data_IF_324358537646
#
_entry.id   IF_324358537646
#
_cell.length_a   1.000
_cell.length_b   1.000
_cell.length_c   1.000
_cell.angle_alpha   90.00
_cell.angle_beta   90.00
_cell.angle_gamma   90.00
#
_symmetry.space_group_name_H-M   'P 1'
#
loop_
_entity.id
_entity.type
_entity.pdbx_description
1 polymer ?
#
# COMPACT_ATOMS: atom_id res chain seq x y z
N UNK A 1 34.27 -10.15 -7.70
CA UNK A 1 34.09 -11.80 -7.68
C UNK A 1 32.61 -11.72 -7.64
N UNK A 2 32.28 -11.39 -8.76
CA UNK A 2 30.97 -11.26 -8.93
C UNK A 2 30.27 -12.34 -8.87
N UNK A 3 29.14 -12.82 -8.20
CA UNK A 3 28.62 -13.89 -8.15
C UNK A 3 27.81 -13.86 -9.32
N UNK A 4 27.39 -14.40 -10.86
CA UNK A 4 26.73 -15.05 -11.16
C UNK A 4 25.92 -15.77 -10.91
N UNK A 5 24.59 -15.64 -10.24
CA UNK A 5 23.53 -16.00 -9.95
C UNK A 5 22.45 -16.11 -10.75
N UNK A 6 23.14 -16.25 -12.25
CA UNK A 6 21.65 -16.51 -13.51
C UNK A 6 21.22 -17.85 -13.51
N UNK A 7 20.32 -17.19 -12.40
CA UNK A 7 18.74 -18.67 -12.88
C UNK A 7 17.31 -17.90 -13.13
N UNK A 8 17.26 -18.07 -14.26
CA UNK A 8 16.23 -17.46 -15.02
C UNK A 8 14.48 -17.45 -13.84
N UNK A 9 14.64 -17.00 -12.74
CA UNK A 9 13.33 -17.26 -11.99
C UNK A 9 12.03 -17.43 -12.64
N UNK A 10 11.50 -18.01 -12.69
CA UNK A 10 10.29 -17.90 -13.61
C UNK A 10 9.14 -18.27 -12.22
N UNK A 11 7.90 -16.79 -12.50
CA UNK A 11 6.86 -17.08 -11.51
C UNK A 11 5.69 -16.44 -11.45
N UNK A 12 4.60 -16.95 -11.79
CA UNK A 12 3.07 -16.71 -12.45
C UNK A 12 3.35 -16.99 -13.78
N UNK A 13 4.28 -17.43 -14.49
CA UNK A 13 4.28 -17.27 -15.91
C UNK A 13 5.37 -16.43 -16.80
N UNK A 14 5.45 -15.79 -15.48
CA UNK A 14 7.05 -14.24 -16.29
C UNK A 14 8.30 -14.34 -15.76
N UNK A 15 8.92 -14.43 -16.60
CA UNK A 15 10.33 -14.47 -16.04
C UNK A 15 11.30 -13.07 -15.42
N UNK A 16 11.80 -13.44 -14.06
CA UNK A 16 11.95 -12.07 -13.39
C UNK A 16 13.30 -11.66 -13.69
N UNK A 17 13.66 -10.72 -14.52
CA UNK A 17 15.10 -9.86 -14.95
C UNK A 17 16.28 -9.56 -13.86
N UNK A 18 17.62 -10.24 -14.11
CA UNK A 18 18.11 -9.54 -13.36
C UNK A 18 17.75 -7.89 -12.77
N UNK A 19 17.42 -7.20 -13.40
CA UNK A 19 16.99 -5.93 -13.07
C UNK A 19 16.30 -5.46 -11.88
N UNK A 20 14.83 -6.65 -12.03
CA UNK A 20 13.85 -7.23 -11.10
C UNK A 20 14.56 -7.42 -9.73
N UNK A 21 15.43 -8.26 -10.06
CA UNK A 21 15.59 -9.16 -8.59
C UNK A 21 16.31 -8.30 -7.98
N UNK A 22 17.53 -7.61 -8.76
CA UNK A 22 18.22 -6.66 -7.84
C UNK A 22 17.25 -5.27 -6.94
N UNK A 23 16.29 -4.99 -7.90
CA UNK A 23 15.45 -3.74 -7.55
C UNK A 23 14.41 -5.15 -6.29
N UNK A 24 13.94 -5.95 -6.11
CA UNK A 24 13.77 -6.80 -4.80
C UNK A 24 14.53 -7.20 -3.81
N UNK A 25 15.94 -6.55 -4.12
CA UNK A 25 17.09 -7.21 -3.13
C UNK A 25 17.46 -5.94 -2.43
N UNK A 26 17.46 -4.40 -3.42
CA UNK A 26 17.07 -3.34 -2.54
C UNK A 26 16.15 -2.96 -1.92
N UNK A 27 14.96 -3.46 -2.45
CA UNK A 27 13.93 -3.04 -1.76
C UNK A 27 13.72 -3.99 -0.80
N UNK A 28 14.07 -4.63 -0.24
CA UNK A 28 14.11 -5.78 0.75
C UNK A 28 15.26 -5.59 2.09
N UNK A 29 16.42 -4.66 1.45
CA UNK A 29 17.46 -3.84 2.48
C UNK A 29 16.83 -2.55 2.59
N UNK A 30 16.77 -1.98 2.01
CA UNK A 30 15.93 -0.42 2.10
C UNK A 30 14.83 -0.79 3.50
N UNK A 31 13.87 -1.61 3.49
CA UNK A 31 12.62 -1.72 3.98
C UNK A 31 12.75 -2.61 4.91
N UNK A 32 13.33 -2.88 5.81
CA UNK A 32 13.77 -4.11 6.80
C UNK A 32 12.46 -4.22 7.97
N UNK A 33 12.06 -3.27 8.11
CA UNK A 33 11.04 -3.11 9.44
C UNK A 33 9.32 -3.60 9.39
N UNK A 34 9.68 -3.47 7.62
CA UNK A 34 8.29 -3.89 6.95
C UNK A 34 7.46 -5.24 7.15
N UNK A 35 6.41 -5.64 7.51
CA UNK A 35 5.90 -6.98 7.32
C UNK A 35 6.35 -7.48 6.09
N UNK A 36 6.07 -8.67 6.06
CA UNK A 36 6.35 -9.64 4.93
C UNK A 36 5.27 -8.93 3.68
N UNK A 37 3.91 -9.15 4.20
CA UNK A 37 2.62 -8.68 3.63
C UNK A 37 3.26 -7.23 2.45
N UNK A 38 3.28 -6.30 3.61
CA UNK A 38 3.58 -4.60 3.14
C UNK A 38 4.72 -4.37 2.28
N UNK A 39 5.80 -5.42 2.35
CA UNK A 39 7.07 -5.83 1.37
C UNK A 39 6.58 -6.67 0.19
N UNK A 40 5.84 -7.19 0.06
CA UNK A 40 5.38 -7.70 -0.98
C UNK A 40 4.30 -6.78 -1.74
N UNK A 41 3.99 -6.20 -1.25
CA UNK A 41 2.98 -5.02 -1.58
C UNK A 41 3.76 -3.87 -2.70
N UNK A 42 5.07 -3.47 -1.79
CA UNK A 42 5.90 -2.83 -2.30
C UNK A 42 6.28 -3.31 -3.29
N UNK A 43 6.86 -4.16 -3.35
CA UNK A 43 7.55 -4.72 -4.39
C UNK A 43 6.47 -5.46 -5.71
N UNK A 44 5.55 -5.71 -5.65
CA UNK A 44 4.54 -6.04 -6.10
C UNK A 44 4.22 -4.46 -7.19
N UNK A 45 3.86 -3.51 -6.50
CA UNK A 45 3.89 -1.75 -7.35
C UNK A 45 5.38 -1.77 -8.28
N UNK A 46 6.43 -1.89 -7.84
CA UNK A 46 7.58 -1.54 -7.93
C UNK A 46 7.32 -2.89 -9.55
N UNK A 47 7.51 -3.75 -9.56
CA UNK A 47 7.09 -4.88 -10.76
C UNK A 47 6.13 -4.94 -11.38
N UNK A 48 5.34 -3.49 -11.23
CA UNK A 48 3.93 -3.33 -11.78
C UNK A 48 3.04 -5.03 -11.97
N UNK A 49 2.93 -5.67 -10.86
CA UNK A 49 2.42 -6.88 -10.72
C UNK A 49 1.22 -6.82 -10.20
N UNK A 50 0.16 -6.71 -10.93
CA UNK A 50 -0.89 -6.62 -10.98
C UNK A 50 -2.23 -8.22 -11.27
N UNK A 51 -3.04 -8.53 -10.45
CA UNK A 51 -4.43 -9.59 -10.74
C UNK A 51 -5.31 -8.71 -11.93
N UNK A 52 -5.92 -9.45 -12.71
CA UNK A 52 -7.22 -8.71 -13.46
C UNK A 52 -8.00 -8.00 -13.23
N UNK A 53 -8.04 -7.68 -11.86
CA UNK A 53 -8.81 -6.26 -10.71
C UNK A 53 -8.39 -5.40 -10.78
N UNK A 54 -6.88 -5.79 -10.78
CA UNK A 54 -5.83 -4.90 -10.20
C UNK A 54 -5.56 -4.88 -8.72
N UNK A 55 -5.78 -6.09 -8.11
CA UNK A 55 -5.02 -6.01 -6.80
C UNK A 55 -3.50 -6.78 -6.96
N UNK A 56 -2.99 -6.18 -6.24
CA UNK A 56 -1.56 -6.83 -6.22
C UNK A 56 -1.74 -8.33 -6.36
N UNK A 57 -0.81 -8.83 -6.59
CA UNK A 57 -0.31 -10.27 -6.85
C UNK A 57 0.51 -11.01 -5.21
N UNK A 58 -0.32 -10.21 -4.62
CA UNK A 58 0.75 -10.69 -3.34
C UNK A 58 1.13 -12.01 -2.76
N UNK A 59 0.34 -12.67 -3.05
CA UNK A 59 0.55 -14.63 -2.98
C UNK A 59 1.93 -14.81 -3.87
N UNK A 60 1.98 -14.55 -5.49
CA UNK A 60 2.69 -14.79 -5.83
C UNK A 60 4.47 -14.46 -5.64
N UNK A 61 4.11 -12.80 -5.18
CA UNK A 61 5.46 -11.96 -4.48
C UNK A 61 5.69 -12.80 -3.31
N UNK A 62 4.79 -13.29 -2.67
CA UNK A 62 5.53 -13.38 -1.18
C UNK A 62 6.46 -15.50 -1.22
N UNK A 63 5.65 -15.80 -2.56
CA UNK A 63 6.09 -16.94 -3.05
C UNK A 63 7.27 -16.94 -3.49
N UNK A 64 7.66 -15.82 -4.69
CA UNK A 64 8.94 -15.32 -5.45
C UNK A 64 9.82 -15.12 -3.92
N UNK A 65 9.81 -14.02 -3.03
CA UNK A 65 10.46 -14.09 -1.63
C UNK A 65 11.22 -15.06 -1.14
N UNK A 66 10.14 -16.12 -0.90
CA UNK A 66 10.67 -17.38 -0.24
C UNK A 66 11.78 -18.12 -0.88
N UNK A 67 10.95 -17.90 -1.97
CA UNK A 67 12.28 -18.78 -3.64
C UNK A 67 13.34 -18.24 -3.38
N UNK A 68 13.76 -17.06 -3.43
CA UNK A 68 14.75 -15.93 -2.96
C UNK A 68 15.99 -16.40 -1.25
N UNK A 69 14.68 -16.18 -0.75
CA UNK A 69 15.49 -16.96 0.96
C UNK A 69 15.37 -18.30 0.82
N UNK A 70 15.36 -19.33 0.26
CA UNK A 70 15.22 -20.55 0.19
C UNK A 70 16.59 -20.81 -0.42
N UNK A 71 17.16 -19.68 -1.71
CA UNK A 71 18.29 -19.88 -2.72
C UNK A 71 19.34 -18.86 -1.98
N UNK A 72 19.14 -18.88 -0.06
CA UNK A 72 20.13 -17.89 0.27
C UNK A 72 20.86 -16.54 -0.22
N UNK A 73 19.67 -15.90 -1.29
CA UNK A 73 19.64 -14.32 -1.97
C UNK A 73 19.27 -13.76 -1.09
N UNK A 74 18.16 -13.63 -0.27
CA UNK A 74 18.20 -12.73 1.09
C UNK A 74 17.89 -13.25 2.04
N UNK A 75 17.26 -12.51 3.21
CA UNK A 75 16.60 -13.06 4.49
C UNK A 75 15.74 -12.33 4.32
N UNK A 76 14.37 -12.47 5.04
CA UNK A 76 12.84 -11.55 5.01
C UNK A 76 13.00 -11.52 6.32
N UNK A 77 12.51 -10.59 6.56
CA UNK A 77 12.15 -10.31 7.87
C UNK A 77 11.60 -11.13 8.59
N UNK A 78 11.18 -11.58 10.14
CA UNK A 78 10.59 -12.20 10.68
C UNK A 78 9.15 -12.21 11.09
N UNK A 79 8.34 -13.45 10.21
CA UNK A 79 7.17 -13.26 10.61
C UNK A 79 6.86 -12.66 11.98
N UNK A 80 6.06 -11.57 11.97
CA UNK A 80 5.42 -10.71 13.27
C UNK A 80 4.55 -11.94 13.42
N UNK A 81 4.45 -12.85 15.17
CA UNK A 81 3.48 -13.28 15.38
C UNK A 81 3.12 -12.22 16.04
N UNK A 82 1.68 -11.90 15.38
CA UNK A 82 0.54 -11.26 15.68
C UNK A 82 -0.03 -11.96 16.98
N UNK A 83 0.83 -11.48 18.42
CA UNK A 83 -0.18 -12.47 19.71
C UNK A 83 -1.20 -11.31 19.86
N UNK A 84 -2.44 -12.13 19.79
CA UNK A 84 -4.16 -11.43 20.31
C UNK A 84 -3.19 -10.80 21.82
N UNK A 85 -2.89 -9.43 21.88
CA UNK A 85 -2.60 -8.58 23.10
C UNK A 85 -4.60 -9.07 23.80
N UNK A 86 -4.47 -9.31 25.02
CA UNK A 86 -5.78 -9.57 25.99
C UNK A 86 -5.82 -8.04 25.82
N UNK A 87 -6.55 -7.27 25.31
CA UNK A 87 -7.20 -6.12 25.25
C UNK A 87 -8.42 -5.62 26.64
N UNK A 88 -8.17 -4.97 27.37
CA UNK A 88 -9.26 -4.58 28.06
C UNK A 88 -10.21 -3.83 27.11
N UNK A 89 -11.46 -4.21 27.32
CA UNK A 89 -12.49 -3.22 26.36
C UNK A 89 -12.24 -1.77 25.79
N UNK A 90 -12.04 -1.18 25.24
CA UNK A 90 -12.28 0.25 24.54
C UNK A 90 -13.27 0.61 24.86
N UNK A 91 -13.42 1.37 26.35
CA UNK A 91 -14.71 1.81 27.16
C UNK A 91 -14.67 3.33 25.46
N UNK A 92 -15.69 3.38 25.05
CA UNK A 92 -15.68 4.42 23.63
C UNK A 92 -16.81 5.31 24.64
N UNK A 93 -16.17 6.68 24.75
CA UNK A 93 -15.95 7.86 25.76
C UNK A 93 -16.91 8.58 24.91
N UNK A 94 -18.33 8.93 25.30
CA UNK A 94 -19.27 9.60 24.54
C UNK A 94 -18.28 11.51 23.92
N UNK A 95 -19.40 11.51 23.24
CA UNK A 95 -19.11 13.01 22.47
C UNK A 95 -19.13 14.03 23.75
N UNK A 96 -17.55 14.67 23.56
CA UNK A 96 -17.61 16.13 24.13
C UNK A 96 -18.50 17.17 23.13
N UNK A 97 -19.49 17.82 24.20
CA UNK A 97 -20.22 18.69 23.28
C UNK A 97 -19.16 20.47 23.27
N UNK A 98 -18.52 20.68 21.96
CA UNK A 98 -18.03 22.03 22.32
C UNK A 98 -19.10 22.86 22.68
N UNK A 99 -18.28 23.40 23.40
CA UNK A 99 -18.82 24.88 24.11
C UNK A 99 -18.52 25.88 23.16
N UNK A 100 -18.92 26.49 22.30
CA UNK A 100 -18.72 27.60 21.17
C UNK A 100 -19.38 28.84 22.15
N UNK A 101 -18.41 29.30 22.92
CA UNK A 101 -18.63 30.90 23.20
C UNK A 101 -18.32 31.69 21.94
N UNK A 102 -19.73 31.90 21.78
CA UNK A 102 -19.98 33.12 20.39
C UNK A 102 -19.33 34.02 20.37
N UNK A 103 -18.01 34.36 19.69
CA UNK A 103 -17.06 35.28 19.22
C UNK A 103 -18.31 35.87 18.32
N UNK A 104 -18.97 36.61 18.57
CA UNK A 104 -19.33 38.07 17.68
C UNK A 104 -18.64 38.63 16.88
N UNK A 105 -18.15 38.32 15.97
CA UNK A 105 -17.45 38.69 14.61
C UNK A 105 -18.37 39.69 13.75
N UNK A 106 -18.46 40.72 13.41
CA UNK A 106 -19.33 41.18 12.35
C UNK A 106 -18.67 41.15 10.90
N UNK A 107 -19.04 40.24 9.78
CA UNK A 107 -18.35 40.07 9.02
C UNK A 107 -19.90 40.67 8.02
N UNK A 108 -19.59 41.56 7.03
CA UNK A 108 -20.41 41.78 6.29
C UNK A 108 -20.96 41.27 5.40
N UNK A 109 -22.63 41.12 4.85
CA UNK A 109 -23.59 40.54 3.90
C UNK A 109 -22.37 39.99 2.70
N UNK A 110 -22.22 38.79 1.93
CA UNK A 110 -21.93 38.50 0.81
C UNK A 110 -23.21 38.15 0.32
N UNK A 111 -23.31 39.04 -0.62
CA UNK A 111 -24.05 38.75 -1.59
C UNK A 111 -23.97 37.91 -2.64
N UNK A 112 -24.85 36.64 -2.39
CA UNK A 112 -24.94 35.57 -3.63
C UNK A 112 -25.91 35.80 -4.18
N UNK A 113 -25.28 36.04 -5.41
CA UNK A 113 -25.80 35.64 -6.71
C UNK A 113 -25.89 34.50 -7.29
N UNK A 114 -27.46 33.80 -7.29
CA UNK A 114 -27.34 32.54 -7.39
C UNK A 114 -27.42 32.01 -9.00
N UNK A 115 -26.55 31.91 -9.67
CA UNK A 115 -26.28 31.90 -11.24
C UNK A 115 -26.44 30.11 -11.23
N UNK A 116 -28.24 29.79 -11.63
CA UNK A 116 -28.19 28.48 -11.77
C UNK A 116 -28.11 28.05 -12.98
N UNK A 117 -27.84 26.72 -13.60
CA UNK A 117 -27.64 26.26 -14.92
C UNK A 117 -28.13 26.53 -15.73
N UNK A 118 -27.62 26.77 -16.70
CA UNK A 118 -28.34 27.01 -18.19
C UNK A 118 -28.81 25.43 -19.29
N UNK A 119 -29.94 25.14 -18.92
CA UNK A 119 -30.55 24.14 -19.28
C UNK A 119 -30.50 24.03 -20.65
N UNK A 120 -29.29 23.37 -21.80
CA UNK A 120 -29.02 23.56 -22.97
C UNK A 120 -30.24 22.55 -23.51
N UNK A 121 -31.17 22.83 -24.36
CA UNK A 121 -31.69 21.94 -25.40
C UNK A 121 -30.57 21.39 -25.89
N UNK A 122 -31.30 20.08 -26.49
CA UNK A 122 -30.81 18.86 -27.14
C UNK A 122 -31.82 17.57 -27.13
N UNK A 123 -32.66 17.77 -27.98
CA UNK A 123 -33.33 16.31 -28.59
C UNK A 123 -34.56 17.32 -29.44
N UNK A 124 -34.59 16.84 -30.73
CA UNK A 124 -35.71 16.67 -31.56
C UNK A 124 -36.71 16.25 -31.18
#
# INVERSE_FOLDING_TARGET
>A
MSKELKSSITQCGREITDQELDLILETVKMFPKLSQTDLAETICEHLGWYTASGRYKREACLKLLKKLEAGGALELPEKRRYSVPDRPGIVLRTRTTPSYSAVESSLGEPQREFIGPKLNSIYN
#
